data_IF_668278162887
#
_entry.id   IF_668278162887
#
_cell.length_a   1.000
_cell.length_b   1.000
_cell.length_c   1.000
_cell.angle_alpha   90.00
_cell.angle_beta   90.00
_cell.angle_gamma   90.00
#
_symmetry.space_group_name_H-M   'P 1'
#
loop_
_entity.id
_entity.type
_entity.pdbx_description
1 polymer ?
#
# COMPACT_ATOMS: atom_id res chain seq x y z
N UNK A 1 -20.66 12.70 -4.21
CA UNK A 1 -19.77 13.70 -3.48
C UNK A 1 -18.75 12.67 -4.24
N UNK A 2 -18.17 13.92 -4.93
CA UNK A 2 -16.27 13.63 -5.41
C UNK A 2 -15.39 14.05 -4.85
N UNK A 3 -14.06 12.71 -4.19
CA UNK A 3 -13.52 12.97 -3.18
C UNK A 3 -11.82 12.37 -3.71
N UNK A 4 -10.85 13.15 -4.20
CA UNK A 4 -9.62 12.72 -4.28
C UNK A 4 -9.40 11.71 -3.30
N UNK A 5 -8.86 10.16 -3.81
CA UNK A 5 -8.18 9.51 -2.85
C UNK A 5 -6.51 9.71 -2.70
N UNK A 6 -6.16 9.58 -1.52
CA UNK A 6 -5.02 10.11 -0.59
C UNK A 6 -3.95 8.24 -0.78
N UNK A 7 -5.04 7.57 -0.57
CA UNK A 7 -4.59 6.09 -0.07
C UNK A 7 -5.30 5.42 -1.37
N UNK A 8 -4.18 3.86 -1.65
CA UNK A 8 -5.29 3.10 -2.50
C UNK A 8 -6.53 2.75 -1.27
N UNK A 9 -7.97 2.23 -2.24
CA UNK A 9 -8.94 2.02 -1.26
C UNK A 9 -9.15 0.79 -2.65
N UNK A 10 -9.56 -0.30 -1.84
CA UNK A 10 -10.51 -1.70 -2.06
C UNK A 10 -11.18 -1.47 -2.96
N UNK A 11 -11.40 -1.53 -3.81
CA UNK A 11 -12.98 -1.59 -4.49
C UNK A 11 -12.95 0.20 -5.10
N UNK A 12 -12.65 0.91 -4.92
CA UNK A 12 -12.67 2.31 -5.17
C UNK A 12 -11.57 3.02 -6.28
N UNK A 13 -10.40 3.07 -6.03
CA UNK A 13 -9.29 3.27 -6.88
C UNK A 13 -7.96 3.42 -5.83
N UNK A 14 -6.93 3.67 -7.10
CA UNK A 14 -5.76 3.92 -6.45
C UNK A 14 -5.74 5.61 -6.01
N UNK A 15 -4.43 5.88 -5.06
CA UNK A 15 -3.97 6.75 -4.73
C UNK A 15 -4.20 7.74 -6.23
N UNK A 16 -5.01 9.03 -6.01
CA UNK A 16 -5.17 10.17 -6.81
C UNK A 16 -6.19 10.34 -7.41
N UNK A 17 -6.74 9.09 -7.98
CA UNK A 17 -8.46 8.81 -8.44
C UNK A 17 -9.44 9.40 -7.92
N UNK A 18 -9.84 10.18 -8.65
CA UNK A 18 -11.14 11.21 -8.59
C UNK A 18 -12.38 10.53 -8.72
N UNK A 19 -13.15 9.71 -7.47
CA UNK A 19 -14.23 8.98 -7.47
C UNK A 19 -15.66 9.73 -7.10
N UNK A 20 -16.34 9.11 -7.39
CA UNK A 20 -17.70 9.66 -7.18
C UNK A 20 -18.36 8.64 -6.24
N UNK A 21 -18.39 8.87 -4.61
CA UNK A 21 -18.98 8.08 -3.55
C UNK A 21 -20.20 9.09 -3.13
N UNK A 22 -21.01 7.89 -2.31
CA UNK A 22 -22.00 8.27 -0.97
C UNK A 22 -21.50 9.53 -0.51
N UNK A 23 -22.15 10.49 -0.14
CA UNK A 23 -21.66 11.97 0.74
C UNK A 23 -21.48 11.16 2.61
N UNK A 24 -22.60 10.03 2.73
CA UNK A 24 -22.06 9.32 4.20
C UNK A 24 -20.82 8.81 3.95
N UNK A 25 -20.51 7.89 3.09
CA UNK A 25 -19.31 7.14 3.12
C UNK A 25 -17.92 7.95 3.14
N UNK A 26 -17.52 8.92 1.97
CA UNK A 26 -17.09 10.15 2.04
C UNK A 26 -17.01 11.08 3.92
N UNK A 27 -18.21 11.52 4.34
CA UNK A 27 -18.14 12.38 5.10
C UNK A 27 -17.70 11.48 6.57
N UNK A 28 -18.45 10.22 6.78
CA UNK A 28 -17.84 9.52 7.84
C UNK A 28 -16.83 8.36 8.32
N UNK A 29 -16.17 8.55 6.41
CA UNK A 29 -15.03 6.85 6.41
C UNK A 29 -13.97 7.58 6.02
N UNK A 30 -14.07 8.15 4.39
CA UNK A 30 -13.07 8.24 4.01
C UNK A 30 -12.27 9.64 4.52
N UNK A 31 -13.18 10.56 4.45
CA UNK A 31 -11.69 12.14 4.72
C UNK A 31 -12.13 12.05 6.65
N UNK A 32 -12.52 11.15 7.77
CA UNK A 32 -11.83 11.23 9.22
C UNK A 32 -10.81 10.60 8.82
N UNK A 33 -10.89 9.36 8.19
CA UNK A 33 -9.41 8.48 8.02
C UNK A 33 -8.41 8.78 7.18
N UNK A 34 -8.34 9.61 7.13
CA UNK A 34 -7.55 10.77 5.90
C UNK A 34 -7.32 9.76 4.40
N UNK A 35 -7.78 8.95 4.05
CA UNK A 35 -7.96 8.43 3.20
C UNK A 35 -8.40 9.12 2.01
N UNK A 36 -9.36 10.22 1.55
CA UNK A 36 -9.91 10.88 1.03
C UNK A 36 -9.81 12.36 0.89
N UNK A 37 -10.14 13.38 0.14
CA UNK A 37 -10.12 14.57 0.16
C UNK A 37 -11.05 14.95 -0.32
N UNK A 38 -12.01 16.21 -0.28
CA UNK A 38 -13.05 16.67 -1.16
C UNK A 38 -12.73 17.12 -2.47
N UNK A 39 -13.19 17.07 -3.70
CA UNK A 39 -12.76 17.54 -4.95
C UNK A 39 -12.67 18.65 -5.44
N UNK A 40 -12.20 19.96 -4.15
CA UNK A 40 -12.63 21.30 -5.36
C UNK A 40 -11.61 21.65 -5.80
N UNK A 41 -11.87 22.78 -6.40
CA UNK A 41 -10.58 23.28 -7.35
C UNK A 41 -9.27 23.48 -6.79
N UNK A 42 -9.38 23.95 -5.84
CA UNK A 42 -8.13 23.94 -5.14
C UNK A 42 -7.25 22.80 -4.83
N UNK A 43 -7.93 21.82 -4.24
CA UNK A 43 -7.76 20.30 -3.71
C UNK A 43 -6.77 20.23 -5.21
N UNK A 44 -8.02 20.13 -6.08
CA UNK A 44 -7.51 19.41 -7.78
C UNK A 44 -6.06 19.34 -8.18
N UNK A 45 -6.09 20.57 -8.23
CA UNK A 45 -4.56 21.77 -8.79
C UNK A 45 -3.62 21.22 -7.76
N UNK A 46 -3.74 21.57 -6.55
CA UNK A 46 -3.04 21.04 -5.37
C UNK A 46 -2.24 19.68 -5.96
N UNK A 47 -3.36 18.65 -5.87
CA UNK A 47 -2.64 17.09 -5.85
C UNK A 47 -1.99 17.04 -7.00
N UNK A 48 -2.73 17.70 -8.47
CA UNK A 48 -1.79 17.59 -9.84
C UNK A 48 -0.37 18.18 -9.67
N UNK A 49 -0.36 19.22 -9.27
CA UNK A 49 0.81 19.70 -8.49
C UNK A 49 2.04 19.08 -7.91
N UNK A 50 1.65 17.75 -7.13
CA UNK A 50 2.30 17.14 -5.97
C UNK A 50 1.88 15.44 -6.71
N UNK A 51 1.14 15.72 -7.92
CA UNK A 51 1.37 13.85 -8.30
C UNK A 51 2.48 13.28 -8.55
N UNK A 52 3.59 14.52 -9.42
CA UNK A 52 4.36 14.28 -9.91
C UNK A 52 5.20 13.64 -8.67
N UNK A 53 5.27 14.08 -7.92
CA UNK A 53 6.48 14.05 -6.80
C UNK A 53 5.82 12.66 -6.15
N UNK A 54 4.34 12.53 -5.93
CA UNK A 54 3.96 11.28 -5.18
C UNK A 54 4.01 9.64 -6.12
N UNK A 55 4.19 9.82 -7.32
CA UNK A 55 4.30 8.56 -8.51
C UNK A 55 5.96 8.55 -8.57
N UNK A 56 6.50 9.35 -8.64
CA UNK A 56 7.95 9.07 -8.31
C UNK A 56 8.53 8.00 -6.76
N UNK A 57 8.06 8.98 -5.94
CA UNK A 57 8.68 8.41 -4.32
C UNK A 57 7.46 6.42 -4.46
N UNK A 58 6.54 6.72 -5.45
CA UNK A 58 5.37 5.09 -5.78
C UNK A 58 6.21 4.30 -6.28
N UNK A 59 7.35 5.19 -7.37
CA UNK A 59 7.80 4.28 -8.28
C UNK A 59 9.52 3.63 -7.48
N UNK A 60 9.77 4.73 -6.39
CA UNK A 60 11.56 4.47 -5.78
C UNK A 60 10.93 3.21 -4.62
N UNK A 61 9.61 3.48 -4.39
CA UNK A 61 9.50 2.14 -2.85
C UNK A 61 9.04 0.78 -3.75
N UNK A 62 8.50 0.95 -5.16
CA UNK A 62 8.42 -0.18 -5.66
C UNK A 62 9.99 -0.74 -5.99
N UNK A 63 10.30 -0.24 -6.73
CA UNK A 63 11.94 -0.26 -6.94
C UNK A 63 12.84 -1.24 -5.75
N UNK A 64 12.64 -0.43 -4.36
CA UNK A 64 13.38 -0.75 -3.43
C UNK A 64 12.82 -2.45 -2.89
N UNK A 65 10.99 -2.65 -2.99
CA UNK A 65 10.55 -3.94 -2.23
C UNK A 65 11.03 -5.10 -3.79
N UNK A 66 11.18 -4.60 -5.07
CA UNK A 66 11.66 -5.69 -6.20
C UNK A 66 13.03 -5.95 -6.16
N UNK A 67 14.10 -5.28 -5.78
CA UNK A 67 15.14 -5.66 -5.32
C UNK A 67 15.49 -5.99 -4.06
N UNK A 68 14.59 -6.28 -2.81
CA UNK A 68 14.73 -6.80 -1.81
C UNK A 68 13.86 -8.29 -2.18
N UNK A 69 12.68 -8.48 -3.04
CA UNK A 69 12.29 -9.35 -3.51
C UNK A 69 13.44 -10.29 -4.22
N UNK A 70 13.81 -9.86 -4.71
CA UNK A 70 14.83 -10.15 -5.58
C UNK A 70 15.92 -11.08 -4.88
N UNK A 71 16.54 -10.52 -3.87
CA UNK A 71 17.29 -11.16 -2.85
C UNK A 71 17.40 -12.31 -2.01
N UNK A 72 15.66 -11.96 -1.79
CA UNK A 72 14.83 -13.33 -1.02
C UNK A 72 15.21 -14.33 -1.95
N UNK A 73 14.72 -14.14 -3.26
CA UNK A 73 14.43 -14.88 -4.08
C UNK A 73 15.98 -15.85 -4.68
N UNK A 74 16.71 -14.92 -4.56
CA UNK A 74 18.21 -15.23 -4.68
C UNK A 74 18.87 -16.38 -3.51
N UNK A 75 18.02 -16.11 -2.91
CA UNK A 75 18.58 -17.24 -1.12
C UNK A 75 17.86 -18.93 -1.56
N UNK A 76 18.85 -19.48 -2.12
CA UNK A 76 18.39 -21.11 -2.30
C UNK A 76 17.86 -21.55 -0.80
N UNK A 77 17.40 -22.97 -0.91
CA UNK A 77 16.51 -23.12 0.44
C UNK A 77 17.40 -23.03 1.61
N UNK A 78 16.35 -22.19 2.48
CA UNK A 78 17.38 -21.85 3.93
C UNK A 78 16.25 -23.29 4.56
N UNK A 79 17.79 -23.90 4.62
CA UNK A 79 18.01 -25.35 5.69
C UNK A 79 18.34 -24.87 7.14
N UNK A 80 17.46 -25.16 8.22
CA UNK A 80 17.42 -24.78 9.14
C UNK A 80 17.51 -26.36 9.73
N UNK A 81 18.94 -26.87 10.10
CA UNK A 81 19.54 -28.17 10.49
C UNK A 81 19.16 -28.08 12.46
N UNK A 82 18.42 -28.76 12.53
CA UNK A 82 17.96 -28.82 13.99
C UNK A 82 18.33 -30.33 14.41
N UNK A 83 18.28 -30.52 15.97
CA UNK A 83 18.98 -32.06 16.45
C UNK A 83 17.37 -32.30 16.43
N UNK A 84 16.85 -33.65 16.40
CA UNK A 84 16.09 -34.58 16.12
C UNK A 84 16.31 -35.37 17.10
N UNK A 85 15.40 -36.29 18.39
CA UNK A 85 15.45 -37.38 19.37
C UNK A 85 15.60 -38.52 18.21
N UNK A 86 15.38 -39.76 18.73
CA UNK A 86 15.57 -40.73 18.16
C UNK A 86 14.07 -40.87 17.39
N UNK A 87 13.07 -41.05 18.52
CA UNK A 87 11.57 -40.71 17.16
C UNK A 87 10.98 -39.62 16.68
N UNK A 88 12.50 -38.69 16.09
CA UNK A 88 12.26 -37.75 14.93
C UNK A 88 11.18 -36.48 15.45
N UNK A 89 11.16 -36.47 17.40
CA UNK A 89 10.88 -35.07 17.51
C UNK A 89 11.81 -34.26 17.69
N UNK A 90 11.43 -32.98 17.15
CA UNK A 90 12.28 -31.40 17.51
C UNK A 90 12.47 -31.35 19.16
N UNK A 91 13.74 -30.95 19.91
CA UNK A 91 13.38 -30.82 21.01
C UNK A 91 13.22 -29.66 21.06
N UNK A 92 11.65 -29.02 21.75
CA UNK A 92 11.46 -27.93 22.45
C UNK A 92 10.26 -27.10 21.30
N UNK A 93 9.11 -28.14 20.92
CA UNK A 93 8.20 -27.26 20.70
C UNK A 93 7.45 -26.91 22.22
#
# INVERSE_FOLDING_TARGET
>A
MQVILLDKVANLGSLGDQVNVKAGYARNFLVPQGKAVPATKKNIEFFEARRAELEAKLAEVLAAANARAEKINALETVTIASKAGDEGKLFGS
#
